data_IF_277255109283
#
_entry.id   IF_277255109283
#
_cell.length_a   1.000
_cell.length_b   1.000
_cell.length_c   1.000
_cell.angle_alpha   90.00
_cell.angle_beta   90.00
_cell.angle_gamma   90.00
#
_symmetry.space_group_name_H-M   'P 1'
#
loop_
_entity.id
_entity.type
_entity.pdbx_description
1 polymer ?
#
# COMPACT_ATOMS: atom_id res chain seq x y z
N UNK A 1 47.07 28.08 37.06
CA UNK A 1 46.43 26.73 37.30
C UNK A 1 44.67 26.76 36.73
N UNK A 2 44.22 27.14 35.57
CA UNK A 2 42.86 26.81 35.18
C UNK A 2 42.66 26.84 33.90
N UNK A 3 43.31 25.91 32.81
CA UNK A 3 43.30 25.68 31.58
C UNK A 3 41.94 24.10 31.53
N UNK A 4 41.70 23.33 32.53
CA UNK A 4 41.18 21.90 32.33
C UNK A 4 39.43 21.96 32.27
N UNK A 5 38.68 22.61 31.93
CA UNK A 5 37.46 22.95 32.51
C UNK A 5 36.35 22.92 31.02
N UNK A 6 37.22 23.93 29.79
CA UNK A 6 36.85 24.22 28.66
C UNK A 6 36.55 23.03 27.26
N UNK A 7 37.34 21.97 27.65
CA UNK A 7 37.61 20.88 26.91
C UNK A 7 36.10 19.98 27.16
N UNK A 8 35.98 19.80 28.37
CA UNK A 8 34.72 18.82 28.30
C UNK A 8 33.01 19.25 27.89
N UNK A 9 33.03 20.45 27.89
CA UNK A 9 31.92 21.10 27.21
C UNK A 9 31.47 20.70 25.91
N UNK A 10 32.72 20.71 24.91
CA UNK A 10 32.11 21.17 23.74
C UNK A 10 32.06 19.50 23.33
N UNK A 11 32.14 18.61 23.92
CA UNK A 11 32.26 16.94 23.45
C UNK A 11 31.35 16.50 23.63
N UNK A 12 30.27 17.17 24.44
CA UNK A 12 28.88 16.75 25.44
C UNK A 12 27.71 17.46 23.85
N UNK A 13 27.96 18.64 23.89
CA UNK A 13 26.99 19.43 22.64
C UNK A 13 26.92 18.56 21.25
N UNK A 14 28.24 17.65 20.82
CA UNK A 14 28.55 17.32 19.74
C UNK A 14 27.38 15.59 19.52
N UNK A 15 27.29 15.18 20.50
CA UNK A 15 26.78 13.93 21.05
C UNK A 15 25.10 14.16 20.53
N UNK A 16 25.14 15.59 21.20
CA UNK A 16 23.31 15.16 20.83
C UNK A 16 22.55 15.92 19.88
N UNK A 17 23.59 16.62 18.43
CA UNK A 17 23.28 16.51 17.34
C UNK A 17 23.29 15.70 16.17
N UNK A 18 23.60 14.88 16.71
CA UNK A 18 23.54 13.43 16.13
C UNK A 18 21.65 12.27 16.07
N UNK A 19 21.15 12.52 17.49
CA UNK A 19 19.49 12.46 18.40
C UNK A 19 18.69 12.62 17.56
N UNK A 20 18.47 13.45 16.49
CA UNK A 20 17.35 14.14 15.81
C UNK A 20 17.08 13.53 14.56
N UNK A 21 17.98 12.57 14.14
CA UNK A 21 17.32 12.07 12.68
C UNK A 21 17.26 10.72 12.01
N UNK A 22 16.53 9.95 13.12
CA UNK A 22 15.88 8.88 12.91
C UNK A 22 14.40 9.53 12.55
N UNK A 23 14.18 10.17 11.29
CA UNK A 23 12.49 10.30 10.76
C UNK A 23 12.47 8.78 10.82
N UNK A 24 11.20 8.62 10.81
CA UNK A 24 10.30 7.40 11.02
C UNK A 24 10.52 7.40 9.37
N UNK A 25 10.99 6.93 8.18
CA UNK A 25 10.91 7.04 6.88
C UNK A 25 9.09 6.89 7.27
N UNK A 26 8.61 7.56 6.60
CA UNK A 26 6.83 7.27 6.46
C UNK A 26 6.97 6.94 4.84
N UNK A 27 5.77 5.88 5.03
CA UNK A 27 5.76 4.61 3.75
C UNK A 27 4.94 5.05 3.39
N UNK A 28 4.75 4.75 2.49
CA UNK A 28 2.94 5.08 1.20
C UNK A 28 2.53 3.83 1.49
N UNK A 29 1.57 3.52 1.91
CA UNK A 29 0.64 1.82 2.44
C UNK A 29 0.01 1.56 1.31
N UNK A 30 -0.14 0.61 0.61
CA UNK A 30 -0.91 0.35 -0.09
C UNK A 30 -1.51 -1.32 -0.54
N UNK A 31 -2.93 -1.67 -0.66
CA UNK A 31 -2.95 -3.33 -0.91
C UNK A 31 -3.04 -3.94 -1.83
N UNK A 32 -2.61 -4.92 -2.29
CA UNK A 32 -2.81 -5.55 -3.08
C UNK A 32 -4.14 -6.69 -2.90
N UNK A 33 -4.90 -6.58 -3.42
CA UNK A 33 -5.93 -7.77 -3.06
C UNK A 33 -6.36 -8.64 -4.33
N UNK A 34 -5.93 -9.88 -3.98
CA UNK A 34 -5.99 -9.95 -5.76
C UNK A 34 -6.47 -11.95 -5.01
N UNK A 35 -6.91 -12.46 -6.21
CA UNK A 35 -7.48 -14.22 -6.53
C UNK A 35 -5.77 -14.59 -5.97
N UNK A 36 -5.66 -15.29 -5.00
CA UNK A 36 -4.55 -16.32 -4.92
C UNK A 36 -4.71 -17.94 -4.92
N UNK A 37 -6.27 -18.05 -4.63
CA UNK A 37 -6.51 -19.46 -4.69
C UNK A 37 -7.94 -19.21 -5.01
N UNK A 38 -8.23 -20.32 -5.32
CA UNK A 38 -9.84 -20.81 -6.46
C UNK A 38 -9.35 -20.58 -7.58
N UNK A 39 -11.03 -20.71 -7.97
CA UNK A 39 -10.51 -20.59 -9.94
C UNK A 39 -10.20 -19.51 -10.48
N UNK A 40 -9.62 -18.22 -9.76
CA UNK A 40 -8.67 -16.99 -10.39
C UNK A 40 -7.59 -17.02 -9.90
N UNK A 41 -7.00 -17.99 -9.73
CA UNK A 41 -5.77 -17.76 -9.39
C UNK A 41 -4.71 -17.82 -10.01
N UNK A 42 -4.59 -18.16 -11.22
CA UNK A 42 -4.00 -18.17 -12.79
C UNK A 42 -4.12 -16.07 -12.57
N UNK A 43 -5.21 -15.61 -12.97
CA UNK A 43 -5.29 -14.25 -13.19
C UNK A 43 -4.69 -13.57 -12.22
N UNK A 44 -4.71 -13.58 -10.62
CA UNK A 44 -4.59 -13.31 -9.79
C UNK A 44 -3.32 -12.69 -9.23
N UNK A 45 -2.52 -14.00 -9.72
CA UNK A 45 -0.98 -14.79 -9.57
C UNK A 45 -0.28 -13.30 -10.52
N UNK A 46 -0.90 -13.37 -11.86
CA UNK A 46 -0.35 -12.60 -12.83
C UNK A 46 -0.23 -11.26 -12.34
N UNK A 47 -1.26 -10.70 -12.02
CA UNK A 47 -1.71 -9.46 -11.75
C UNK A 47 -1.05 -8.86 -10.32
N UNK A 48 -0.48 -9.93 -9.64
CA UNK A 48 0.09 -9.85 -8.22
C UNK A 48 1.83 -9.51 -8.81
N UNK A 49 1.48 -10.35 -9.07
CA UNK A 49 3.49 -9.93 -10.04
C UNK A 49 3.64 -8.92 -10.46
N UNK A 50 2.71 -8.30 -11.64
CA UNK A 50 3.44 -7.07 -12.00
C UNK A 50 3.06 -5.75 -10.77
N UNK A 51 2.15 -5.90 -10.10
CA UNK A 51 2.27 -5.07 -8.94
C UNK A 51 3.55 -5.30 -8.31
N UNK A 52 3.96 -6.76 -7.35
CA UNK A 52 5.05 -7.04 -6.93
C UNK A 52 6.44 -6.02 -7.35
N UNK A 53 6.45 -6.03 -8.80
CA UNK A 53 7.42 -5.98 -9.52
C UNK A 53 7.80 -4.90 -9.97
N UNK A 54 6.80 -3.66 -10.04
CA UNK A 54 6.06 -2.39 -10.28
C UNK A 54 6.78 -1.86 -8.32
N UNK A 55 6.70 -2.18 -7.44
CA UNK A 55 6.46 -1.75 -6.19
C UNK A 55 8.18 -1.82 -5.94
N UNK A 56 8.76 -3.21 -6.00
CA UNK A 56 10.09 -3.28 -6.29
C UNK A 56 11.27 -2.16 -6.86
N UNK A 57 11.07 -2.46 -8.30
CA UNK A 57 11.32 -1.20 -9.19
C UNK A 57 11.34 0.34 -8.56
N UNK A 58 10.24 1.05 -8.38
CA UNK A 58 10.29 2.33 -7.58
C UNK A 58 11.11 1.85 -6.27
N UNK A 59 11.02 1.49 -5.51
CA UNK A 59 11.58 1.13 -4.08
C UNK A 59 12.95 1.03 -4.52
N UNK A 60 13.40 0.46 -5.32
CA UNK A 60 15.22 0.44 -5.49
C UNK A 60 15.63 1.76 -5.99
N UNK A 61 15.03 2.61 -6.80
CA UNK A 61 14.57 3.74 -7.45
C UNK A 61 14.86 4.97 -6.03
N UNK A 62 14.42 4.61 -4.78
CA UNK A 62 14.10 5.76 -3.84
C UNK A 62 12.61 5.67 -3.07
N UNK A 63 12.04 5.54 -3.98
CA UNK A 63 10.54 5.31 -3.23
C UNK A 63 9.96 6.70 -4.32
N UNK A 64 8.38 6.93 -4.10
CA UNK A 64 7.94 7.94 -4.29
C UNK A 64 7.96 9.50 -3.43
N UNK A 65 8.90 10.14 -4.16
CA UNK A 65 8.91 11.45 -3.81
C UNK A 65 10.33 10.95 -2.21
N UNK A 66 11.08 9.91 -1.98
CA UNK A 66 11.96 9.24 -0.98
C UNK A 66 11.07 8.80 -0.21
N UNK A 67 10.04 8.33 -0.01
CA UNK A 67 9.02 7.21 0.52
C UNK A 67 9.02 6.08 -0.22
N UNK A 68 9.00 4.94 0.88
CA UNK A 68 9.20 3.64 0.40
C UNK A 68 7.88 3.13 0.18
N UNK A 69 7.61 2.26 -1.01
CA UNK A 69 6.17 1.91 -0.85
C UNK A 69 5.87 0.38 -0.09
N UNK A 70 5.42 0.46 0.89
CA UNK A 70 4.40 -0.52 1.55
C UNK A 70 3.75 -1.42 0.61
N UNK A 71 3.40 -2.53 0.61
CA UNK A 71 2.63 -3.32 -0.25
C UNK A 71 2.15 -4.64 0.69
N UNK A 72 1.22 -4.74 1.09
CA UNK A 72 -0.19 -5.95 1.52
C UNK A 72 -0.35 -6.43 0.70
N UNK A 73 -0.07 -7.41 0.54
CA UNK A 73 -0.75 -8.77 -0.23
C UNK A 73 -1.73 -9.71 0.17
N UNK A 74 -2.96 -10.19 -0.03
CA UNK A 74 -4.01 -11.10 0.59
C UNK A 74 -4.43 -11.38 -0.42
N UNK A 75 -5.03 -12.89 -0.11
CA UNK A 75 -6.04 -13.67 -1.03
C UNK A 75 -7.43 -13.68 -1.15
N UNK A 76 -7.60 -13.50 -1.71
CA UNK A 76 -9.89 -12.96 -1.43
C UNK A 76 -10.29 -14.44 -2.27
N UNK A 77 -9.69 -15.70 -2.01
CA UNK A 77 -10.08 -17.14 -2.44
C UNK A 77 -10.59 -17.18 -3.84
N UNK A 78 -10.93 -16.02 -4.49
CA UNK A 78 -11.74 -16.05 -5.49
C UNK A 78 -13.57 -15.99 -5.11
N UNK A 79 -13.75 -15.53 -3.87
CA UNK A 79 -14.71 -14.75 -3.25
C UNK A 79 -14.73 -13.54 -2.80
N UNK A 80 -15.98 -13.09 -3.42
CA UNK A 80 -16.71 -11.85 -3.42
C UNK A 80 -16.81 -11.02 -1.88
N UNK A 81 -17.23 -11.95 -1.17
CA UNK A 81 -17.62 -11.82 -0.11
C UNK A 81 -16.35 -11.59 1.10
N UNK A 82 -15.20 -12.51 0.86
CA UNK A 82 -13.93 -12.09 1.26
C UNK A 82 -13.35 -10.94 0.99
N UNK A 83 -13.51 -10.82 -0.57
CA UNK A 83 -12.70 -9.92 -1.55
C UNK A 83 -13.18 -8.29 -0.74
N UNK A 84 -15.15 -8.53 -0.48
CA UNK A 84 -15.34 -6.94 0.11
C UNK A 84 -14.72 -6.96 1.45
N UNK A 85 -14.86 -7.88 2.34
CA UNK A 85 -14.27 -7.55 3.81
C UNK A 85 -12.48 -7.10 3.58
N UNK A 86 -11.67 -7.80 2.80
CA UNK A 86 -10.38 -7.24 2.74
C UNK A 86 -10.28 -5.73 2.15
N UNK A 87 -11.14 -5.18 1.16
CA UNK A 87 -10.79 -4.24 1.20
C UNK A 87 -11.25 -3.13 2.02
N UNK A 88 -12.53 -3.36 2.50
CA UNK A 88 -12.75 -2.75 3.88
C UNK A 88 -12.39 -2.36 4.59
N UNK A 89 -10.89 -3.36 5.46
CA UNK A 89 -9.64 -3.32 6.34
C UNK A 89 -8.91 -2.47 5.46
N UNK A 90 -8.45 -2.94 4.66
CA UNK A 90 -7.57 -2.00 3.38
C UNK A 90 -7.80 -0.60 3.65
N UNK A 91 -8.98 0.12 3.45
CA UNK A 91 -9.59 1.46 4.08
C UNK A 91 -9.93 2.06 4.89
N UNK A 92 -9.85 0.87 5.66
CA UNK A 92 -9.63 1.56 7.61
C UNK A 92 -8.52 1.23 8.08
N UNK A 93 -7.61 0.51 7.80
CA UNK A 93 -6.06 0.77 7.75
C UNK A 93 -5.31 1.58 6.67
N UNK A 94 -6.18 2.79 6.41
CA UNK A 94 -5.94 3.87 5.68
C UNK A 94 -4.61 3.75 4.45
N UNK A 95 -5.08 2.80 3.70
CA UNK A 95 -3.92 2.73 2.37
C UNK A 95 -4.14 3.81 1.55
N UNK A 96 -3.00 3.98 0.58
CA UNK A 96 -3.31 5.21 -0.59
C UNK A 96 -4.17 4.64 -1.21
N UNK A 97 -3.84 3.31 -1.75
CA UNK A 97 -4.85 2.70 -2.77
C UNK A 97 -4.95 1.09 -3.09
N UNK A 98 -5.59 0.76 -4.06
CA UNK A 98 -5.87 -0.91 -3.15
C UNK A 98 -5.58 -1.17 -4.94
N UNK A 99 -5.29 -2.39 -5.36
CA UNK A 99 -4.47 -2.96 -6.51
C UNK A 99 -5.46 -4.43 -6.16
N UNK A 100 -6.71 -4.80 -8.02
CA UNK A 100 -6.91 -5.68 -7.67
C UNK A 100 -8.40 -5.36 -7.13
N UNK A 101 -9.23 -6.27 -6.73
CA UNK A 101 -9.43 -7.54 -7.48
C UNK A 101 -9.20 -7.76 -8.87
N UNK A 102 -8.79 -9.04 -9.98
CA UNK A 102 -9.47 -9.13 -11.15
C UNK A 102 -10.55 -9.52 -11.25
N UNK A 103 -11.18 -10.59 -10.72
CA UNK A 103 -12.50 -10.67 -10.97
C UNK A 103 -13.47 -10.03 -10.69
N UNK A 104 -14.59 -9.93 -11.94
CA UNK A 104 -15.27 -8.41 -11.98
C UNK A 104 -16.49 -8.96 -10.72
N UNK A 105 -17.06 -10.10 -10.36
CA UNK A 105 -17.92 -10.68 -9.14
C UNK A 105 -17.25 -10.12 -8.07
N UNK A 106 -16.08 -10.05 -7.55
CA UNK A 106 -15.44 -10.00 -6.61
C UNK A 106 -15.42 -8.11 -6.59
N UNK A 107 -14.92 -7.68 -7.46
CA UNK A 107 -15.39 -5.84 -7.78
C UNK A 107 -16.22 -5.28 -8.14
N UNK A 108 -17.49 -5.99 -8.21
CA UNK A 108 -18.46 -5.44 -7.91
C UNK A 108 -19.10 -5.26 -6.73
N UNK A 109 -18.47 -6.45 -5.74
CA UNK A 109 -19.11 -6.06 -4.26
C UNK A 109 -18.12 -5.38 -3.38
N UNK A 110 -17.13 -5.19 -3.97
CA UNK A 110 -15.99 -4.47 -3.17
C UNK A 110 -15.62 -2.95 -3.37
N UNK A 111 -16.23 -2.54 -4.71
CA UNK A 111 -16.21 -1.17 -4.89
C UNK A 111 -17.03 -0.22 -4.49
N UNK A 112 -17.95 -0.34 -3.55
CA UNK A 112 -18.72 0.68 -2.96
C UNK A 112 -17.66 1.03 -1.32
N UNK A 113 -16.94 -0.04 -1.13
CA UNK A 113 -15.90 0.24 0.63
C UNK A 113 -14.48 1.31 -0.51
N UNK A 114 -14.56 1.14 -1.43
CA UNK A 114 -13.20 1.87 -2.07
C UNK A 114 -14.01 3.32 -1.99
N UNK A 115 -15.17 3.53 -2.85
CA UNK A 115 -16.29 4.60 -2.65
C UNK A 115 -16.18 5.20 -0.77
N UNK A 116 -17.11 4.34 -0.56
CA UNK A 116 -16.94 4.81 1.13
C UNK A 116 -15.85 5.67 1.57
N UNK A 117 -14.43 4.76 1.39
CA UNK A 117 -13.31 5.47 2.01
C UNK A 117 -12.47 6.53 1.09
N UNK A 118 -12.67 6.63 0.22
CA UNK A 118 -12.52 7.58 -1.19
C UNK A 118 -11.27 7.23 -1.59
N UNK A 119 -10.76 5.89 -1.61
CA UNK A 119 -9.40 5.09 -1.77
C UNK A 119 -9.53 4.67 -3.21
N UNK A 120 -8.80 5.21 -4.42
CA UNK A 120 -8.88 4.31 -5.46
C UNK A 120 -8.17 3.17 -5.54
N UNK A 121 -8.70 2.21 -6.31
CA UNK A 121 -8.92 1.26 -6.43
C UNK A 121 -8.75 1.06 -8.33
N UNK A 122 -7.20 0.16 -8.60
CA UNK A 122 -6.92 -0.31 -9.61
C UNK A 122 -7.40 -1.73 -9.98
N UNK A 123 -8.32 -2.21 -10.76
CA UNK A 123 -8.85 -3.31 -10.83
C UNK A 123 -8.36 -4.03 -12.16
N UNK A 124 -8.77 -5.28 -12.12
CA UNK A 124 -8.55 -6.10 -13.68
C UNK A 124 -9.91 -6.38 -14.17
N UNK A 125 -10.94 -6.12 -13.75
CA UNK A 125 -11.94 -7.00 -14.36
C UNK A 125 -12.68 -6.00 -15.78
N UNK A 126 -13.36 -6.83 -16.53
CA UNK A 126 -13.65 -6.92 -17.29
C UNK A 126 -15.48 -6.68 -18.00
N UNK A 127 -15.82 -6.62 -16.80
CA UNK A 127 -17.58 -6.41 -17.00
C UNK A 127 -17.65 -4.63 -16.70
N UNK A 128 -18.76 -4.63 -17.80
CA UNK A 128 -18.89 -2.98 -18.40
C UNK A 128 -19.62 -2.51 -17.25
N UNK A 129 -20.40 -3.04 -16.76
CA UNK A 129 -21.09 -2.74 -15.37
C UNK A 129 -19.79 -2.31 -13.71
N UNK A 130 -18.75 -2.64 -14.08
CA UNK A 130 -18.04 -1.75 -13.15
C UNK A 130 -17.88 -0.21 -13.24
N UNK A 131 -17.58 0.07 -14.36
CA UNK A 131 -17.66 1.55 -14.74
C UNK A 131 -18.55 2.16 -15.08
N UNK A 132 -19.77 1.30 -15.05
CA UNK A 132 -21.15 2.08 -15.52
C UNK A 132 -22.03 2.53 -14.08
N UNK A 133 -21.45 2.20 -12.52
CA UNK A 133 -21.92 2.60 -11.23
C UNK A 133 -21.28 4.34 -11.15
N UNK A 134 -20.54 4.67 -11.82
CA UNK A 134 -20.38 5.97 -11.69
C UNK A 134 -19.48 6.33 -10.40
N UNK A 135 -18.63 5.26 -9.91
CA UNK A 135 -17.86 5.70 -9.03
C UNK A 135 -16.18 5.73 -9.79
N UNK A 136 -16.09 7.06 -8.75
CA UNK A 136 -15.11 7.68 -9.15
C UNK A 136 -13.42 7.04 -8.78
N UNK A 137 -13.72 6.08 -7.80
CA UNK A 137 -12.63 5.57 -7.24
C UNK A 137 -12.22 4.27 -8.06
N UNK A 138 -13.02 3.54 -9.16
CA UNK A 138 -12.59 2.41 -9.79
C UNK A 138 -12.60 2.29 -11.19
#
# INVERSE_FOLDING_TARGET
MKKRSTLKVVAVATVLAFAGLAQAQQTIKIANIVELSGPGTTAGTLFKNGVELAVKEINENGGILGKKIESTTVDTQTNPGVAKGLTQKAVDDGVLAIFGPVYSGSIMVSMAESKRGEVPNFTGGEAAAITQQGNPYV
#
